data_IF_048235478955
#
_entry.id   IF_048235478955
#
_cell.length_a   1.000
_cell.length_b   1.000
_cell.length_c   1.000
_cell.angle_alpha   90.00
_cell.angle_beta   90.00
_cell.angle_gamma   90.00
#
_symmetry.space_group_name_H-M   'P 1'
#
loop_
_entity.id
_entity.type
_entity.pdbx_description
1 polymer ?
#
# COMPACT_ATOMS: atom_id res chain seq x y z
N UNK A 1 -5.49 22.46 30.09
CA UNK A 1 -3.99 22.06 30.44
C UNK A 1 -4.26 20.32 30.52
N UNK A 2 -3.59 19.84 29.09
CA UNK A 2 -3.84 19.08 28.96
C UNK A 2 -2.43 17.98 29.70
N UNK A 3 -2.28 16.49 30.32
CA UNK A 3 -1.44 16.63 31.84
C UNK A 3 -0.03 16.32 30.92
N UNK A 4 0.55 16.52 31.33
CA UNK A 4 2.04 16.17 30.28
C UNK A 4 2.36 14.52 30.30
N UNK A 5 1.83 14.03 31.47
CA UNK A 5 1.95 12.29 31.35
C UNK A 5 1.18 12.03 30.65
N UNK A 6 -0.62 12.31 29.72
CA UNK A 6 -0.77 11.89 28.75
C UNK A 6 -0.25 12.41 27.41
N UNK A 7 0.46 13.34 26.87
CA UNK A 7 0.85 13.32 25.88
C UNK A 7 2.03 12.81 25.80
N UNK A 8 2.82 12.32 26.88
CA UNK A 8 4.32 11.24 26.22
C UNK A 8 3.75 10.01 26.43
N UNK A 9 2.41 9.48 27.21
CA UNK A 9 2.56 8.03 26.86
C UNK A 9 1.71 8.12 25.36
N UNK A 10 0.71 8.66 24.67
CA UNK A 10 0.52 9.07 23.29
C UNK A 10 1.52 9.14 22.62
N UNK A 11 2.87 9.61 22.59
CA UNK A 11 3.74 9.96 21.87
C UNK A 11 4.60 8.81 22.15
N UNK A 12 4.55 7.60 23.00
CA UNK A 12 5.39 6.34 23.31
C UNK A 12 4.44 5.20 22.34
N UNK A 13 2.95 5.43 22.54
CA UNK A 13 2.09 4.20 21.74
C UNK A 13 2.41 4.51 20.38
N UNK A 14 2.48 5.80 19.78
CA UNK A 14 2.57 6.02 18.42
C UNK A 14 3.71 5.10 18.03
N UNK A 15 5.26 5.46 18.72
CA UNK A 15 6.06 5.11 18.15
C UNK A 15 6.25 3.29 18.50
N UNK A 16 5.67 2.74 19.11
CA UNK A 16 5.05 1.44 19.24
C UNK A 16 4.57 0.93 18.02
N UNK A 17 3.48 1.75 17.74
CA UNK A 17 2.82 1.10 16.50
C UNK A 17 3.13 1.35 15.41
N UNK A 18 3.98 2.76 14.79
CA UNK A 18 4.69 2.64 13.95
C UNK A 18 6.10 1.81 14.00
N UNK A 19 6.39 0.80 14.90
CA UNK A 19 7.68 0.06 14.83
C UNK A 19 6.93 -1.44 14.46
N UNK A 20 5.67 -1.69 15.04
CA UNK A 20 4.54 -2.77 14.95
C UNK A 20 4.68 -2.77 13.53
N UNK A 21 3.87 -2.24 13.06
CA UNK A 21 3.14 -1.61 11.80
C UNK A 21 4.50 -2.01 10.44
N UNK A 22 5.84 -1.88 11.06
CA UNK A 22 7.09 -1.50 10.51
C UNK A 22 7.44 -3.24 9.64
N UNK A 23 7.29 -4.08 10.93
CA UNK A 23 8.00 -5.43 11.18
C UNK A 23 6.69 -6.27 10.84
N UNK A 24 5.18 -5.50 10.41
CA UNK A 24 4.24 -6.90 10.12
C UNK A 24 4.45 -6.56 8.65
N UNK A 25 5.00 -6.03 7.52
CA UNK A 25 4.90 -5.80 5.87
C UNK A 25 6.22 -6.02 5.79
N UNK A 26 7.35 -6.14 6.67
CA UNK A 26 8.81 -6.82 6.70
C UNK A 26 8.40 -8.84 6.77
N UNK A 27 7.76 -9.20 7.82
CA UNK A 27 7.58 -10.71 7.92
C UNK A 27 6.43 -11.14 6.84
N UNK A 28 5.46 -10.12 6.41
CA UNK A 28 4.76 -10.72 5.16
C UNK A 28 5.62 -10.80 4.08
N UNK A 29 6.04 -9.84 3.48
CA UNK A 29 7.36 -9.81 2.56
C UNK A 29 8.43 -10.80 2.51
N UNK A 30 8.46 -11.48 3.50
CA UNK A 30 9.80 -12.54 3.96
C UNK A 30 8.94 -13.69 3.64
N UNK A 31 8.35 -13.94 3.82
CA UNK A 31 6.97 -14.86 3.87
C UNK A 31 6.80 -15.34 2.15
N UNK A 32 6.10 -14.14 1.64
CA UNK A 32 5.85 -14.16 0.12
C UNK A 32 7.15 -14.81 -0.54
N UNK A 33 8.48 -13.85 -0.28
CA UNK A 33 9.40 -14.28 -1.43
C UNK A 33 10.33 -15.70 -0.60
N UNK A 34 10.48 -16.32 0.19
CA UNK A 34 11.03 -17.03 1.11
C UNK A 34 11.11 -18.36 1.18
N UNK A 35 9.48 -18.33 1.58
CA UNK A 35 8.32 -19.75 1.73
C UNK A 35 7.71 -19.82 0.26
N UNK A 36 7.10 -20.75 -0.08
CA UNK A 36 6.31 -21.22 -1.27
C UNK A 36 5.01 -21.10 -0.51
N UNK A 37 4.51 -19.56 -0.86
CA UNK A 37 3.06 -19.15 -0.46
C UNK A 37 1.89 -20.33 0.18
N UNK A 38 2.71 -21.31 -0.54
CA UNK A 38 1.58 -22.80 -0.48
C UNK A 38 1.05 -23.28 1.00
N UNK A 39 1.77 -22.72 1.95
CA UNK A 39 1.08 -22.53 3.05
C UNK A 39 0.32 -22.19 4.15
N UNK A 40 0.16 -20.60 3.79
CA UNK A 40 -1.16 -19.81 3.94
C UNK A 40 -1.98 -20.00 3.04
N UNK A 41 -1.90 -20.41 1.83
CA UNK A 41 -3.01 -20.98 0.56
C UNK A 41 -4.06 -21.83 1.38
N UNK A 42 -3.82 -22.82 1.88
CA UNK A 42 -5.02 -24.05 2.43
C UNK A 42 -6.17 -22.99 3.46
N UNK A 43 -5.53 -21.94 3.77
CA UNK A 43 -6.46 -21.43 4.71
C UNK A 43 -7.26 -20.41 4.07
N UNK A 44 -6.62 -19.95 2.97
CA UNK A 44 -6.99 -18.81 2.23
C UNK A 44 -8.14 -19.24 1.65
N UNK A 45 -7.75 -20.08 0.76
CA UNK A 45 -8.72 -20.75 -0.13
C UNK A 45 -10.19 -21.00 0.87
N UNK A 46 -10.12 -21.42 1.23
CA UNK A 46 -11.53 -21.77 2.11
C UNK A 46 -12.42 -20.57 2.30
N UNK A 47 -11.84 -19.63 2.55
CA UNK A 47 -12.47 -18.56 2.86
C UNK A 47 -12.83 -17.73 1.65
N UNK A 48 -12.80 -17.41 0.81
CA UNK A 48 -12.80 -16.92 -1.03
C UNK A 48 -12.91 -17.75 -1.57
N UNK A 49 -13.73 -18.48 -2.36
CA UNK A 49 -13.33 -19.61 -2.93
C UNK A 49 -13.58 -18.84 -4.85
N UNK A 50 -13.52 -17.47 -4.52
CA UNK A 50 -13.06 -16.81 -5.84
C UNK A 50 -11.93 -16.62 -6.70
N UNK A 51 -11.04 -16.97 -6.39
CA UNK A 51 -9.72 -16.86 -6.87
C UNK A 51 -8.79 -18.38 -7.30
N UNK A 52 -9.19 -18.46 -8.19
CA UNK A 52 -8.61 -19.95 -8.69
C UNK A 52 -7.40 -19.88 -9.13
N UNK A 53 -6.32 -18.46 -9.13
CA UNK A 53 -4.96 -18.19 -8.90
C UNK A 53 -4.09 -17.82 -8.60
N UNK A 54 -3.89 -19.14 -7.34
CA UNK A 54 -2.72 -18.75 -6.51
C UNK A 54 -1.69 -17.80 -6.78
N UNK A 55 -1.43 -17.64 -7.78
CA UNK A 55 -0.35 -17.01 -8.82
C UNK A 55 -0.68 -15.19 -8.57
N UNK A 56 -1.77 -15.16 -8.60
CA UNK A 56 -2.38 -13.63 -9.22
C UNK A 56 -2.01 -13.21 -7.23
N UNK A 57 -2.91 -14.10 -6.20
CA UNK A 57 -3.26 -13.41 -4.98
C UNK A 57 -1.75 -13.05 -4.49
N UNK A 58 -0.55 -14.13 -4.73
CA UNK A 58 0.88 -13.62 -4.50
C UNK A 58 1.53 -12.70 -4.51
N UNK A 59 0.89 -12.02 -6.26
CA UNK A 59 1.47 -10.62 -6.26
C UNK A 59 1.11 -9.32 -5.46
N UNK A 60 -0.30 -9.99 -5.72
CA UNK A 60 -1.58 -8.92 -5.35
C UNK A 60 -0.92 -8.61 -3.65
N UNK A 61 -0.89 -9.57 -2.92
CA UNK A 61 -0.09 -9.69 -1.45
C UNK A 61 1.00 -8.84 -1.45
N UNK A 62 2.08 -9.43 -2.00
CA UNK A 62 3.33 -8.61 -2.81
C UNK A 62 3.51 -7.11 -2.34
N UNK A 63 2.38 -6.72 -3.27
CA UNK A 63 2.25 -5.45 -4.12
C UNK A 63 1.39 -4.44 -2.21
N UNK A 64 0.75 -5.10 -1.78
CA UNK A 64 0.26 -4.10 -0.71
C UNK A 64 0.87 -4.57 0.24
N UNK A 65 1.72 -5.45 0.73
CA UNK A 65 2.51 -4.90 1.50
C UNK A 65 4.09 -4.49 1.14
N UNK A 66 4.45 -4.07 0.19
CA UNK A 66 5.11 -3.27 -0.94
C UNK A 66 5.12 -1.79 -0.11
N UNK A 67 3.50 -1.59 -0.60
CA UNK A 67 2.88 -0.41 -0.06
C UNK A 67 2.88 -0.02 1.15
N UNK A 68 2.46 -0.81 1.95
CA UNK A 68 2.70 -0.63 3.53
C UNK A 68 3.89 -0.48 4.02
N UNK A 69 4.69 -0.75 3.41
CA UNK A 69 6.38 -0.86 3.95
C UNK A 69 6.92 0.85 3.06
N UNK A 70 6.66 1.16 2.00
CA UNK A 70 6.66 2.41 1.96
C UNK A 70 6.12 3.57 2.77
N UNK A 71 4.82 3.55 3.13
CA UNK A 71 3.87 4.02 4.00
C UNK A 71 4.77 3.78 5.45
N UNK A 72 5.05 3.22 5.36
CA UNK A 72 6.06 2.65 7.05
C UNK A 72 7.19 3.71 7.12
N UNK A 73 8.37 3.15 5.98
CA UNK A 73 9.71 4.42 5.76
C UNK A 73 8.61 5.81 6.21
N UNK A 74 7.93 6.27 4.96
CA UNK A 74 7.61 7.67 5.29
C UNK A 74 6.85 8.14 6.65
N UNK A 75 6.22 7.23 7.70
CA UNK A 75 5.72 7.79 8.53
C UNK A 75 7.08 7.57 9.50
N UNK A 76 8.00 6.72 9.30
CA UNK A 76 9.45 6.90 10.34
C UNK A 76 10.35 8.46 10.28
N UNK A 77 10.29 8.32 8.49
CA UNK A 77 10.99 9.97 8.14
C UNK A 77 10.04 10.98 8.68
N UNK A 78 8.95 10.90 8.58
CA UNK A 78 8.11 11.73 9.20
C UNK A 78 7.96 12.17 10.63
N UNK A 79 8.30 10.99 11.63
CA UNK A 79 8.19 10.88 12.68
C UNK A 79 9.66 11.26 13.26
N UNK A 80 10.65 11.20 12.84
CA UNK A 80 12.07 11.44 12.80
C UNK A 80 12.00 12.73 13.11
N UNK A 81 11.55 13.20 11.83
CA UNK A 81 11.66 15.23 11.61
C UNK A 81 10.58 16.23 12.49
N UNK A 82 9.72 15.03 13.02
CA UNK A 82 8.72 15.93 14.35
C UNK A 82 9.37 16.10 15.19
N UNK A 83 9.99 14.68 15.47
CA UNK A 83 10.51 14.44 16.71
C UNK A 83 11.92 15.69 16.87
N UNK A 84 12.76 15.41 16.07
CA UNK A 84 14.54 15.92 16.13
C UNK A 84 14.56 17.68 15.63
N UNK A 85 13.15 17.87 14.65
CA UNK A 85 13.64 19.38 13.90
C UNK A 85 12.87 20.13 14.38
N UNK A 86 11.20 19.58 14.40
CA UNK A 86 10.26 20.92 14.76
C UNK A 86 9.53 20.81 16.28
N UNK A 87 9.93 20.11 16.94
CA UNK A 87 9.76 19.14 18.21
C UNK A 87 8.29 20.14 18.58
N UNK A 88 7.56 20.23 17.93
CA UNK A 88 5.82 20.93 18.02
C UNK A 88 5.19 19.24 17.83
N UNK A 89 4.60 18.27 18.62
CA UNK A 89 3.65 17.33 18.25
C UNK A 89 2.46 17.85 18.67
N UNK A 90 1.73 18.16 17.36
CA UNK A 90 -0.03 18.50 17.53
C UNK A 90 -0.59 17.54 17.59
N UNK A 91 -1.50 17.57 18.31
CA UNK A 91 -2.30 16.00 18.80
C UNK A 91 -3.73 16.00 17.63
N UNK A 92 -3.48 16.78 16.78
CA UNK A 92 -3.95 16.92 15.20
C UNK A 92 -3.58 15.41 13.98
N UNK A 93 -2.03 15.54 13.94
CA UNK A 93 -1.02 15.50 13.32
C UNK A 93 -0.77 13.60 13.69
N UNK A 94 -1.69 12.62 14.91
CA UNK A 94 -1.72 11.66 15.56
C UNK A 94 -2.65 10.61 14.95
N UNK A 95 -3.45 11.48 14.16
CA UNK A 95 -4.89 10.68 13.26
C UNK A 95 -4.07 10.14 11.57
N UNK A 96 -3.28 11.45 11.26
CA UNK A 96 -2.44 10.79 10.06
C UNK A 96 -1.62 10.25 10.02
N UNK A 97 -1.11 9.90 11.04
CA UNK A 97 -0.02 8.25 11.15
C UNK A 97 -0.62 7.08 11.53
N UNK A 98 -1.96 7.45 12.36
CA UNK A 98 -2.55 6.02 11.96
C UNK A 98 -3.59 5.59 11.08
N UNK A 99 -3.60 6.64 10.35
CA UNK A 99 -4.72 6.43 8.93
C UNK A 99 -3.57 6.05 7.54
N UNK A 100 -2.24 6.36 8.06
CA UNK A 100 -1.53 6.30 7.05
C UNK A 100 -1.32 4.77 6.87
N UNK A 101 -1.35 3.71 7.45
CA UNK A 101 -1.29 2.50 6.90
C UNK A 101 -2.48 1.71 6.20
N UNK A 102 -3.28 1.95 6.70
CA UNK A 102 -4.80 1.85 5.74
C UNK A 102 -4.85 2.69 4.37
N UNK A 103 -4.44 3.80 4.47
CA UNK A 103 -4.69 4.36 3.40
C UNK A 103 -3.20 3.95 2.14
N UNK A 104 -2.10 3.45 2.50
CA UNK A 104 -1.10 3.25 1.77
C UNK A 104 -1.29 1.20 1.26
N UNK A 105 -2.04 0.83 2.35
CA UNK A 105 -2.47 -0.19 1.97
C UNK A 105 -3.33 -0.59 0.91
N UNK A 106 -4.47 0.72 0.25
CA UNK A 106 -5.48 1.38 0.07
C UNK A 106 -4.76 1.28 -1.76
N UNK A 107 -3.52 1.80 -1.61
CA UNK A 107 -3.27 2.04 -2.74
C UNK A 107 -2.26 1.12 -3.07
N UNK A 108 -1.98 0.35 -2.18
CA UNK A 108 -1.10 -0.86 -3.04
C UNK A 108 -2.47 -2.03 -3.76
N UNK A 109 -3.31 -2.49 -3.06
CA UNK A 109 -4.55 -2.58 -3.71
C UNK A 109 -4.98 -1.71 -5.53
N UNK A 110 -4.82 -0.59 -5.56
CA UNK A 110 -5.20 0.14 -6.91
C UNK A 110 -4.16 -0.23 -7.33
N UNK A 111 -2.75 0.18 -7.00
CA UNK A 111 -1.74 0.23 -7.93
C UNK A 111 -1.36 -1.38 -8.49
N UNK A 112 -1.67 -2.95 -7.81
CA UNK A 112 -1.93 -3.79 -8.29
C UNK A 112 -2.87 -4.38 -9.62
N UNK A 113 -4.43 -3.43 -9.21
CA UNK A 113 -5.27 -3.37 -10.25
C UNK A 113 -5.06 -2.47 -11.71
N UNK A 114 -4.21 -1.43 -11.30
CA UNK A 114 -3.65 -0.68 -12.58
C UNK A 114 -2.42 -1.64 -13.07
N UNK A 115 -2.01 -2.26 -12.76
CA UNK A 115 -0.71 -3.00 -13.33
C UNK A 115 -1.57 -3.99 -14.00
N UNK A 116 -2.00 -4.99 -13.30
CA UNK A 116 -2.73 -6.02 -13.73
C UNK A 116 -3.88 -6.07 -14.43
N UNK A 117 -4.67 -4.77 -14.85
CA UNK A 117 -5.65 -4.36 -15.64
C UNK A 117 -4.95 -3.65 -16.93
N UNK A 118 -3.74 -2.83 -16.42
CA UNK A 118 -3.07 -2.08 -17.88
C UNK A 118 -2.26 -3.42 -18.83
N UNK A 119 -1.73 -4.55 -17.76
CA UNK A 119 -0.92 -5.71 -18.51
C UNK A 119 -1.68 -6.26 -19.11
N UNK A 120 -3.53 -6.39 -18.42
CA UNK A 120 -4.51 -7.62 -19.59
C UNK A 120 -4.96 -6.69 -20.67
N UNK A 121 -4.82 -5.46 -20.98
CA UNK A 121 -5.48 -4.64 -21.76
C UNK A 121 -4.15 -4.84 -23.38
N UNK A 122 -3.38 -4.56 -22.40
CA UNK A 122 -1.78 -4.02 -22.99
C UNK A 122 -1.55 -5.61 -23.96
N UNK A 123 -1.42 -6.68 -23.56
CA UNK A 123 -1.77 -7.97 -24.24
C UNK A 123 -2.22 -8.85 -24.53
N UNK A 124 -3.30 -8.53 -24.66
CA UNK A 124 -4.74 -9.12 -26.10
C UNK A 124 -5.40 -10.07 -25.51
N UNK A 125 -5.12 -10.08 -24.34
CA UNK A 125 -5.57 -11.91 -23.92
C UNK A 125 -4.40 -12.95 -24.04
N UNK A 126 -3.43 -12.81 -24.23
CA UNK A 126 -2.17 -13.75 -23.97
C UNK A 126 -2.16 -13.56 -22.25
N UNK A 127 -2.96 -14.83 -21.81
CA UNK A 127 -2.92 -15.16 -20.48
C UNK A 127 -1.85 -14.90 -20.20
N UNK A 128 -1.59 -13.48 -19.01
CA UNK A 128 -0.47 -13.41 -18.66
C UNK A 128 0.29 -14.67 -17.35
N UNK A 129 1.00 -15.73 -17.94
CA UNK A 129 1.59 -16.35 -17.61
C UNK A 129 3.30 -16.00 -17.29
N UNK A 130 3.29 -14.86 -17.67
CA UNK A 130 4.60 -14.11 -17.51
C UNK A 130 4.56 -13.84 -15.96
N UNK A 131 5.54 -14.85 -15.48
CA UNK A 131 5.71 -15.10 -14.19
C UNK A 131 6.09 -13.68 -13.53
N UNK A 132 5.60 -12.60 -13.40
CA UNK A 132 6.12 -11.19 -12.48
C UNK A 132 6.75 -11.49 -11.78
N UNK A 133 7.73 -12.13 -11.13
CA UNK A 133 7.89 -12.16 -9.81
C UNK A 133 7.83 -11.36 -8.59
N UNK A 134 7.43 -11.76 -7.67
CA UNK A 134 6.45 -10.64 -6.44
C UNK A 134 7.50 -9.64 -6.35
N UNK A 135 8.61 -9.66 -6.03
CA UNK A 135 9.55 -8.66 -6.20
C UNK A 135 9.32 -7.19 -7.00
N UNK A 136 8.69 -7.33 -8.26
CA UNK A 136 8.24 -6.46 -9.33
C UNK A 136 7.02 -5.57 -8.36
N UNK A 137 6.09 -6.08 -8.15
CA UNK A 137 5.43 -6.00 -7.63
C UNK A 137 4.70 -5.00 -6.24
N UNK A 138 6.29 -5.76 -5.37
CA UNK A 138 6.87 -5.25 -4.07
C UNK A 138 7.32 -3.58 -4.34
N UNK A 139 8.49 -3.40 -5.17
CA UNK A 139 8.74 -2.35 -5.71
C UNK A 139 7.82 -1.14 -6.13
N UNK A 140 7.20 -1.50 -6.93
CA UNK A 140 6.03 -0.84 -7.20
C UNK A 140 5.19 -0.49 -6.34
N UNK A 141 4.82 -1.33 -5.66
CA UNK A 141 3.87 -1.02 -4.43
C UNK A 141 4.68 -0.04 -3.20
N UNK A 142 5.62 -0.49 -3.19
CA UNK A 142 6.44 0.52 -2.18
C UNK A 142 6.93 1.70 -2.44
N UNK A 143 6.58 1.98 -3.99
CA UNK A 143 6.94 3.08 -4.38
C UNK A 143 5.85 4.22 -4.88
N UNK A 144 4.97 3.34 -4.92
CA UNK A 144 3.49 3.94 -5.07
C UNK A 144 3.17 4.29 -3.23
N UNK A 145 3.21 3.62 -2.21
CA UNK A 145 2.97 3.67 -1.12
C UNK A 145 3.75 5.21 -0.33
N UNK A 146 4.58 4.67 -0.59
CA UNK A 146 5.84 5.88 -0.18
C UNK A 146 5.39 7.36 -0.46
N UNK A 147 5.10 7.60 -1.76
CA UNK A 147 4.97 8.60 -2.67
C UNK A 147 3.38 8.81 -2.99
N UNK A 148 2.54 8.37 -1.74
CA UNK A 148 1.00 7.95 -1.69
C UNK A 148 0.20 9.35 -2.05
N UNK A 149 0.34 10.48 -1.45
CA UNK A 149 0.07 11.85 -2.21
C UNK A 149 0.44 12.11 -4.10
N UNK A 150 1.38 11.71 -4.86
CA UNK A 150 1.80 11.68 -5.78
C UNK A 150 1.00 10.97 -6.59
N UNK A 151 0.56 9.69 -6.17
CA UNK A 151 0.03 8.39 -6.86
C UNK A 151 -1.55 8.78 -6.98
N UNK A 152 -1.94 9.46 -5.46
CA UNK A 152 -3.26 9.98 -5.70
C UNK A 152 -3.49 10.78 -6.43
N UNK A 153 -3.07 11.94 -6.85
CA UNK A 153 -2.70 13.01 -7.94
C UNK A 153 -2.77 12.52 -9.35
N UNK A 154 -2.13 11.00 -9.62
CA UNK A 154 -1.68 10.75 -11.25
C UNK A 154 -3.46 9.77 -11.29
N UNK A 155 -3.63 9.40 -10.25
CA UNK A 155 -4.98 8.76 -10.57
C UNK A 155 -6.13 9.83 -10.33
N UNK A 156 -5.98 11.04 -9.84
CA UNK A 156 -7.14 11.97 -10.18
C UNK A 156 -6.70 12.28 -11.98
N UNK A 157 -5.60 12.54 -12.02
CA UNK A 157 -5.29 13.01 -13.19
C UNK A 157 -5.92 12.02 -14.43
N UNK A 158 -5.71 10.94 -14.16
CA UNK A 158 -6.30 9.78 -15.09
C UNK A 158 -8.07 10.02 -15.28
N UNK A 159 -8.33 9.94 -13.70
CA UNK A 159 -10.04 10.39 -13.86
C UNK A 159 -10.56 11.44 -14.71
N UNK A 160 -9.88 12.45 -14.45
CA UNK A 160 -10.46 13.47 -14.92
C UNK A 160 -10.15 13.44 -16.69
N UNK A 161 -9.35 12.62 -17.36
CA UNK A 161 -8.48 12.39 -18.72
C UNK A 161 -9.82 12.01 -19.45
N UNK A 162 -10.29 10.64 -18.17
CA UNK A 162 -11.65 9.51 -19.08
C UNK A 162 -12.88 10.52 -19.35
N UNK A 163 -13.08 11.55 -18.11
CA UNK A 163 -14.21 12.07 -18.30
C UNK A 163 -14.42 13.13 -19.41
N UNK A 164 -13.12 13.70 -19.63
CA UNK A 164 -13.19 14.55 -20.56
C UNK A 164 -13.50 13.92 -22.17
N UNK A 165 -12.92 13.19 -22.24
CA UNK A 165 -13.04 12.04 -24.05
C UNK A 165 -14.44 11.72 -23.50
N UNK A 166 -15.29 10.97 -22.58
CA UNK A 166 -16.69 11.00 -22.45
C UNK A 166 -17.47 12.00 -22.86
N UNK A 167 -16.77 13.35 -22.31
CA UNK A 167 -17.24 14.63 -22.99
C UNK A 167 -17.94 15.00 -24.48
N UNK A 168 -16.29 14.51 -24.96
CA UNK A 168 -15.97 14.76 -26.65
C UNK A 168 -16.79 13.70 -27.35
N UNK A 169 -16.99 12.66 -27.35
CA UNK A 169 -18.05 11.87 -28.07
C UNK A 169 -19.31 11.58 -27.97
N UNK A 170 -19.82 12.68 -27.26
CA UNK A 170 -21.29 12.78 -26.68
C UNK A 170 -21.67 13.66 -27.57
N UNK A 171 -20.81 14.99 -27.87
CA UNK A 171 -21.36 15.93 -28.56
C UNK A 171 -20.83 15.45 -30.18
N UNK A 172 -20.91 14.80 -30.77
CA UNK A 172 -20.98 14.51 -32.16
C UNK A 172 -21.98 13.49 -32.63
#
# INVERSE_FOLDING_TARGET
>A
MMNTNLTFLARVLIFIFIMVYTIIPLLGLFDIWFNSFYSTNDYIQHLIPVFENGKAIRSLFSCIWGAALGGAVLAIISFHNHIAVTKEFDSSHTWGFLLSPLLTMSIGVITFLLLNGGFIFLTGNATASSESQPYGYTLIGFIMGYNWDVTIKYIEKLSKKIATEKKSQNNN
#
